data_IF_200213879278
#
_entry.id   IF_200213879278
#
_cell.length_a   1.000
_cell.length_b   1.000
_cell.length_c   1.000
_cell.angle_alpha   90.00
_cell.angle_beta   90.00
_cell.angle_gamma   90.00
#
_symmetry.space_group_name_H-M   'P 1'
#
loop_
_entity.id
_entity.type
_entity.pdbx_description
1 polymer ?
#
# COMPACT_ATOMS: atom_id res chain seq x y z
N UNK A 1 3.57 8.87 -4.85
CA UNK A 1 3.75 7.49 -4.65
C UNK A 1 3.09 6.40 -4.07
N UNK A 2 3.12 5.26 -3.55
CA UNK A 2 2.38 4.80 -3.19
C UNK A 2 2.99 3.54 -2.04
N UNK A 3 3.03 3.03 -1.04
CA UNK A 3 4.03 2.14 0.09
C UNK A 3 2.41 1.28 0.97
N UNK A 4 2.92 0.12 0.41
CA UNK A 4 1.82 -1.19 1.02
C UNK A 4 2.66 -1.50 2.33
N UNK A 5 1.86 -1.88 3.05
CA UNK A 5 1.90 -2.79 4.75
C UNK A 5 0.48 -3.78 5.18
N UNK A 6 1.99 -4.77 5.64
CA UNK A 6 1.07 -5.54 6.53
C UNK A 6 0.72 -5.17 7.59
N UNK A 7 -1.01 -4.47 8.18
CA UNK A 7 -0.84 -3.83 9.44
C UNK A 7 -1.09 -5.10 10.46
N UNK A 8 -1.78 -6.45 9.97
CA UNK A 8 -2.10 -7.35 11.09
C UNK A 8 -2.66 -8.79 9.92
N UNK A 9 -2.01 -9.32 10.35
CA UNK A 9 -1.62 -10.99 9.07
C UNK A 9 -1.54 -11.75 10.09
N UNK A 10 -2.02 -11.88 11.54
CA UNK A 10 -1.26 -12.97 12.36
C UNK A 10 -0.01 -13.47 12.63
N UNK A 11 0.32 -14.49 12.18
CA UNK A 11 2.08 -14.86 12.38
C UNK A 11 2.41 -15.12 11.36
N UNK A 12 2.00 -14.40 10.24
CA UNK A 12 2.58 -14.53 8.83
C UNK A 12 3.67 -13.51 8.81
N UNK A 13 3.85 -12.07 9.23
CA UNK A 13 4.58 -11.38 9.40
C UNK A 13 4.27 -10.38 10.43
N UNK A 14 5.32 -9.93 10.96
CA UNK A 14 5.34 -8.92 12.00
C UNK A 14 4.22 -7.32 11.44
N UNK A 15 3.52 -6.88 12.75
CA UNK A 15 2.88 -5.67 12.46
C UNK A 15 3.70 -4.67 11.61
N UNK A 16 2.88 -3.88 10.78
CA UNK A 16 3.56 -2.58 9.78
C UNK A 16 4.30 -3.62 9.29
N UNK A 17 4.72 -4.54 8.40
CA UNK A 17 5.64 -5.29 7.87
C UNK A 17 5.57 -4.43 6.27
N UNK A 18 6.34 -3.58 5.60
CA UNK A 18 6.35 -3.34 4.34
C UNK A 18 6.52 -4.61 3.45
N UNK A 19 5.23 -3.99 2.63
CA UNK A 19 5.06 -5.44 1.02
C UNK A 19 5.88 -4.27 0.15
N UNK A 20 5.76 -3.39 -0.19
CA UNK A 20 6.06 -2.89 -1.32
C UNK A 20 5.83 -1.56 -1.73
N UNK A 21 6.63 -0.66 -2.71
CA UNK A 21 6.29 0.52 -2.51
C UNK A 21 6.34 1.15 -4.14
N UNK A 22 5.00 1.98 -4.58
CA UNK A 22 5.56 2.61 -6.51
C UNK A 22 5.19 4.15 -6.33
N UNK A 23 6.22 4.34 -7.15
CA UNK A 23 6.42 5.43 -7.53
C UNK A 23 6.30 6.60 -9.21
N UNK A 24 5.44 7.13 -9.07
CA UNK A 24 5.20 7.75 -10.23
C UNK A 24 5.49 8.96 -10.13
N UNK A 25 6.25 9.58 -11.57
CA UNK A 25 6.92 11.40 -11.74
C UNK A 25 6.07 11.67 -12.65
N UNK A 26 5.47 12.19 -12.56
CA UNK A 26 4.51 13.39 -13.59
C UNK A 26 4.29 14.51 -13.53
N UNK A 27 3.39 15.56 -13.95
CA UNK A 27 2.98 16.55 -14.28
C UNK A 27 2.06 17.00 -14.74
N UNK A 28 1.51 18.17 -14.30
CA UNK A 28 0.17 18.61 -14.38
C UNK A 28 -1.25 17.89 -13.81
N UNK A 29 -2.58 18.48 -13.98
CA UNK A 29 -3.36 17.90 -12.96
C UNK A 29 -4.02 16.36 -13.57
N UNK A 30 -4.18 15.33 -12.98
CA UNK A 30 -4.55 14.02 -13.70
C UNK A 30 -4.64 12.72 -12.66
N UNK A 31 -5.59 12.22 -13.04
CA UNK A 31 -5.92 10.87 -12.11
C UNK A 31 -4.67 9.58 -12.13
N UNK A 32 -3.69 9.23 -10.89
CA UNK A 32 -2.66 8.45 -10.71
C UNK A 32 -3.34 7.16 -10.31
N UNK A 33 -3.53 5.74 -10.99
CA UNK A 33 -3.63 4.68 -10.29
C UNK A 33 -2.55 3.91 -9.71
N UNK A 34 -1.93 3.63 -8.93
CA UNK A 34 -1.43 2.66 -7.83
C UNK A 34 -2.13 1.10 -8.06
N UNK A 35 -1.40 0.29 -7.93
CA UNK A 35 -1.78 -1.20 -8.56
C UNK A 35 -0.74 -2.17 -7.83
N UNK A 36 -1.16 -3.36 -6.40
CA UNK A 36 -0.06 -3.71 -6.14
C UNK A 36 -1.00 -5.39 -6.58
N UNK A 37 -0.40 -5.96 -7.22
CA UNK A 37 -0.70 -7.34 -7.64
C UNK A 37 0.23 -8.87 -6.52
N UNK A 38 -0.39 -9.24 -6.33
CA UNK A 38 0.30 -10.36 -5.12
C UNK A 38 0.80 -11.70 -6.22
N UNK A 39 1.97 -12.23 -5.68
CA UNK A 39 2.73 -13.16 -6.34
C UNK A 39 1.91 -14.71 -5.80
N UNK A 40 1.74 -14.89 -4.90
CA UNK A 40 0.78 -15.66 -3.97
C UNK A 40 -0.61 -15.30 -3.42
N UNK A 41 -1.25 -15.98 -2.87
CA UNK A 41 -2.60 -15.05 -2.23
C UNK A 41 -1.97 -14.46 -1.23
N UNK A 42 -2.83 -13.43 -0.64
CA UNK A 42 -2.46 -12.77 0.52
C UNK A 42 -3.14 -13.71 1.42
N UNK A 43 -2.51 -13.20 2.84
CA UNK A 43 -3.17 -13.84 3.98
C UNK A 43 -4.24 -12.63 4.42
N UNK A 44 -5.42 -13.57 5.39
CA UNK A 44 -6.23 -13.08 5.61
C UNK A 44 -5.67 -11.76 6.59
N UNK A 45 -6.19 -10.75 6.83
CA UNK A 45 -5.50 -9.84 7.66
C UNK A 45 -6.19 -8.40 7.24
N UNK A 46 -5.48 -7.79 7.69
CA UNK A 46 -5.62 -5.82 7.62
C UNK A 46 -4.07 -5.69 7.20
N UNK A 47 -4.21 -4.43 5.94
CA UNK A 47 -3.44 -4.15 5.25
C UNK A 47 -3.66 -2.54 4.97
N UNK A 48 -2.57 -1.43 4.94
CA UNK A 48 -2.66 -0.24 4.30
C UNK A 48 -2.20 -0.29 3.42
N UNK A 49 -2.38 1.34 2.35
CA UNK A 49 -1.27 1.66 1.25
C UNK A 49 -1.61 3.33 1.94
N UNK A 50 -0.21 3.92 1.96
CA UNK A 50 -0.14 5.41 2.36
C UNK A 50 0.30 5.90 0.51
N UNK A 51 -0.54 6.93 0.65
CA UNK A 51 -0.36 7.65 -0.91
C UNK A 51 0.54 8.88 -0.01
N UNK A 52 1.41 9.23 -1.32
CA UNK A 52 2.05 10.53 -0.84
C UNK A 52 1.87 11.54 -2.13
N UNK A 53 2.14 12.86 -2.25
CA UNK A 53 2.32 13.31 -3.27
C UNK A 53 3.41 14.70 -3.16
N UNK A 54 4.16 15.08 -3.74
CA UNK A 54 5.46 15.74 -3.60
C UNK A 54 5.89 15.15 -2.28
N UNK A 55 6.10 13.69 -2.08
CA UNK A 55 6.82 13.28 -0.40
C UNK A 55 6.08 13.77 0.66
N UNK A 56 4.83 14.59 0.57
CA UNK A 56 4.17 14.70 1.72
C UNK A 56 3.31 13.76 1.87
N UNK A 57 2.96 12.69 2.78
CA UNK A 57 1.58 11.68 2.96
C UNK A 57 0.40 12.74 3.01
N UNK A 58 -0.51 12.43 2.09
CA UNK A 58 -1.70 12.46 1.62
C UNK A 58 -2.68 12.02 2.12
N UNK A 59 -2.42 10.79 1.76
CA UNK A 59 -4.15 9.41 2.22
C UNK A 59 -3.39 8.24 3.04
N UNK A 60 -4.03 8.03 3.54
CA UNK A 60 -3.82 6.69 4.21
C UNK A 60 -5.09 5.35 3.73
N UNK A 61 -5.17 4.26 3.05
CA UNK A 61 -6.32 4.42 2.88
C UNK A 61 -6.32 2.69 3.59
N UNK A 62 -7.06 2.16 4.27
CA UNK A 62 -6.69 0.86 5.07
C UNK A 62 -7.48 -0.25 4.78
N UNK A 63 -7.54 -1.75 4.09
CA UNK A 63 -8.75 -2.86 4.01
C UNK A 63 -8.35 -3.96 4.52
N UNK A 64 -8.63 -4.99 3.99
CA UNK A 64 -9.21 -6.18 4.60
C UNK A 64 -8.65 -7.33 3.38
N UNK A 65 -7.91 -8.15 3.71
CA UNK A 65 -8.39 -9.47 2.68
C UNK A 65 -9.35 -10.76 3.78
N UNK A 66 -9.76 -11.49 3.28
CA UNK A 66 -10.75 -12.98 4.02
C UNK A 66 -10.59 -13.80 3.82
#
# INVERSE_FOLDING_TARGET
KAVWYAVDVGTVAPPNTLIDKAEIVTEGTRNIDFFLKPETKWPPGTFRVELFVNDALDQVVSFSVK
#
